data_IF_346189315342
#
_entry.id   IF_346189315342
#
_cell.length_a   1.000
_cell.length_b   1.000
_cell.length_c   1.000
_cell.angle_alpha   90.00
_cell.angle_beta   90.00
_cell.angle_gamma   90.00
#
_symmetry.space_group_name_H-M   'P 1'
#
loop_
_entity.id
_entity.type
_entity.pdbx_description
1 polymer ?
#
# COMPACT_ATOMS: atom_id res chain seq x y z
N UNK A 1 13.35 -2.19 -12.20
CA UNK A 1 13.72 -1.59 -10.67
C UNK A 1 12.75 -0.81 -10.53
N UNK A 2 12.69 -0.56 -8.76
CA UNK A 2 11.68 0.04 -8.04
C UNK A 2 11.92 1.32 -8.14
N UNK A 3 11.89 1.97 -8.91
CA UNK A 3 11.92 3.48 -9.01
C UNK A 3 10.43 4.35 -8.87
N UNK A 4 9.53 3.68 -8.96
CA UNK A 4 7.97 4.08 -8.91
C UNK A 4 7.81 3.93 -7.22
N UNK A 5 8.63 2.67 -6.90
CA UNK A 5 8.12 3.37 -4.95
C UNK A 5 9.03 3.81 -4.09
N UNK A 6 10.63 4.27 -4.42
CA UNK A 6 11.26 5.45 -4.05
C UNK A 6 10.89 6.36 -4.19
N UNK A 7 10.21 6.77 -5.27
CA UNK A 7 9.71 8.31 -6.13
C UNK A 7 8.16 8.33 -5.01
N UNK A 8 7.58 7.43 -4.70
CA UNK A 8 6.29 7.28 -4.16
C UNK A 8 6.68 7.79 -2.50
N UNK A 9 8.16 6.95 -2.23
CA UNK A 9 8.02 7.48 -0.61
C UNK A 9 8.54 8.98 -0.53
N UNK A 10 9.35 9.50 -1.88
CA UNK A 10 9.90 10.90 -1.43
C UNK A 10 8.99 12.06 -1.78
N UNK A 11 7.66 11.73 -2.57
CA UNK A 11 6.85 12.56 -2.52
C UNK A 11 5.50 12.43 -1.62
N UNK A 12 5.57 11.37 -1.23
CA UNK A 12 4.66 11.33 0.02
C UNK A 12 5.22 11.49 1.38
N UNK A 13 6.80 11.63 1.62
CA UNK A 13 7.13 12.37 2.36
C UNK A 13 7.32 13.74 2.68
N UNK A 14 7.21 14.32 1.21
CA UNK A 14 7.52 15.58 1.02
C UNK A 14 6.67 16.65 1.35
N UNK A 15 5.33 15.65 0.59
CA UNK A 15 3.91 16.65 0.45
C UNK A 15 2.66 15.90 0.81
N UNK A 16 3.16 14.61 1.84
CA UNK A 16 2.01 13.62 2.48
C UNK A 16 1.28 14.52 3.29
N UNK A 17 1.50 15.77 3.78
CA UNK A 17 1.11 16.78 5.15
C UNK A 17 1.16 17.76 4.64
N UNK A 18 0.95 18.31 3.28
CA UNK A 18 0.43 19.57 2.83
C UNK A 18 -0.53 19.82 1.93
N UNK A 19 -1.67 19.98 2.84
CA UNK A 19 -2.80 20.70 2.05
C UNK A 19 -2.74 21.93 1.31
N UNK A 20 -1.82 22.37 0.56
CA UNK A 20 -1.27 22.98 -0.32
C UNK A 20 -2.26 23.22 -1.75
N UNK A 21 -3.39 24.20 -1.56
CA UNK A 21 -4.09 24.30 -3.33
C UNK A 21 -2.75 24.29 -4.14
N UNK A 22 -2.93 23.78 -5.09
CA UNK A 22 -2.10 23.77 -6.56
C UNK A 22 -2.88 24.25 -7.70
N UNK A 23 -2.12 24.87 -8.67
CA UNK A 23 -2.94 25.35 -9.65
C UNK A 23 -2.31 24.48 -10.61
N UNK A 24 -3.29 23.42 -10.97
CA UNK A 24 -3.28 22.15 -12.22
C UNK A 24 -3.96 22.39 -13.38
N UNK A 25 -3.66 22.96 -14.97
CA UNK A 25 -4.42 22.71 -15.74
C UNK A 25 -5.40 24.31 -16.00
N UNK A 26 -4.83 25.53 -14.97
CA UNK A 26 -5.10 26.30 -14.45
C UNK A 26 -6.69 26.42 -13.52
N UNK A 27 -6.65 25.38 -13.00
CA UNK A 27 -7.68 25.44 -12.05
C UNK A 27 -6.96 24.91 -10.66
N UNK A 28 -7.32 25.69 -9.28
CA UNK A 28 -6.81 25.60 -7.88
C UNK A 28 -7.85 24.57 -7.77
N UNK A 29 -6.82 23.65 -7.15
CA UNK A 29 -7.03 21.94 -6.89
C UNK A 29 -6.35 22.03 -5.74
N UNK A 30 -6.87 21.09 -4.66
CA UNK A 30 -6.00 20.51 -3.31
C UNK A 30 -5.05 19.42 -4.33
N UNK A 31 -3.82 18.99 -3.60
CA UNK A 31 -2.81 18.22 -4.44
C UNK A 31 -3.39 17.04 -4.01
N UNK A 32 -4.48 16.81 -3.21
CA UNK A 32 -5.11 15.20 -2.74
C UNK A 32 -6.40 14.98 -4.15
N UNK A 33 -7.02 16.14 -4.39
CA UNK A 33 -7.82 15.54 -5.25
C UNK A 33 -7.06 15.37 -6.65
N UNK A 34 -6.18 16.10 -7.16
CA UNK A 34 -5.13 16.08 -7.95
C UNK A 34 -4.54 14.63 -8.06
N UNK A 35 -4.27 14.36 -7.19
CA UNK A 35 -3.07 12.93 -6.66
C UNK A 35 -4.47 11.63 -7.29
N UNK A 36 -5.51 11.92 -6.09
CA UNK A 36 -7.05 10.76 -6.37
C UNK A 36 -6.98 10.53 -7.57
N UNK A 37 -7.31 11.70 -8.81
CA UNK A 37 -7.87 12.14 -10.12
C UNK A 37 -6.65 11.62 -11.51
N UNK A 38 -5.57 11.96 -10.83
CA UNK A 38 -4.21 11.42 -11.83
C UNK A 38 -3.88 10.50 -11.77
N UNK A 39 -3.35 9.90 -10.54
CA UNK A 39 -2.84 8.28 -9.98
C UNK A 39 -3.87 7.04 -9.82
N UNK A 40 -5.55 7.50 -10.08
CA UNK A 40 -6.23 6.93 -9.66
C UNK A 40 -6.22 5.82 -8.05
N UNK A 41 -5.85 7.34 -7.02
CA UNK A 41 -5.81 6.60 -5.63
C UNK A 41 -7.34 6.83 -5.16
N UNK A 42 -7.67 5.95 -5.31
CA UNK A 42 -9.58 5.55 -4.75
C UNK A 42 -8.97 5.09 -3.53
N UNK A 43 -9.77 6.25 -2.54
CA UNK A 43 -9.56 6.04 -0.95
C UNK A 43 -10.57 4.64 -0.27
N UNK A 44 -10.99 4.13 -1.25
CA UNK A 44 -12.06 3.22 -1.84
C UNK A 44 -11.18 1.65 -1.44
N UNK A 45 -9.84 1.43 -2.43
CA UNK A 45 -8.84 0.58 -2.30
C UNK A 45 -8.05 0.32 -1.27
N UNK A 46 -7.92 1.24 -0.39
CA UNK A 46 -6.54 1.93 0.17
C UNK A 46 -7.10 0.44 2.07
N UNK A 47 -8.15 0.58 1.83
CA UNK A 47 -8.63 -0.32 3.44
C UNK A 47 -8.45 -1.91 2.85
N UNK A 48 -8.49 -2.05 1.36
CA UNK A 48 -8.46 -3.34 1.14
C UNK A 48 -7.09 -3.98 0.64
N UNK A 49 -6.34 -3.18 0.43
CA UNK A 49 -5.01 -3.55 0.26
C UNK A 49 -4.46 -3.87 1.29
N UNK A 50 -4.93 -2.87 2.42
CA UNK A 50 -3.94 -3.15 3.83
C UNK A 50 -4.59 -4.10 4.20
N UNK A 51 -6.21 -4.88 4.47
CA UNK A 51 -6.58 -6.24 4.73
C UNK A 51 -5.50 -7.12 3.94
N UNK A 52 -5.26 -6.86 3.15
CA UNK A 52 -5.09 -8.31 1.70
C UNK A 52 -3.10 -8.28 2.33
N UNK A 53 -2.77 -6.77 2.89
CA UNK A 53 -1.13 -7.13 3.15
C UNK A 53 -1.31 -8.04 4.44
N UNK A 54 -2.23 -7.34 4.84
CA UNK A 54 -2.35 -8.38 6.43
C UNK A 54 -2.51 -9.39 6.54
N UNK A 55 -3.40 -10.15 5.74
CA UNK A 55 -3.73 -11.55 5.30
C UNK A 55 -2.88 -12.46 4.95
N UNK A 56 -2.05 -11.77 4.42
CA UNK A 56 -0.82 -12.53 3.61
C UNK A 56 0.16 -13.46 4.72
N UNK A 57 0.78 -12.61 5.35
CA UNK A 57 1.35 -12.82 6.53
C UNK A 57 0.91 -13.86 7.71
N UNK A 58 -0.07 -13.79 7.91
CA UNK A 58 -1.36 -14.90 8.40
C UNK A 58 -1.15 -16.30 8.08
N UNK A 59 -1.61 -16.08 6.55
CA UNK A 59 -2.00 -17.51 5.76
C UNK A 59 -0.63 -17.93 5.45
N UNK A 60 0.49 -17.32 5.49
CA UNK A 60 1.97 -17.99 5.10
C UNK A 60 2.93 -18.72 6.40
N UNK A 61 1.96 -17.79 7.91
CA UNK A 61 2.47 -18.68 9.32
C UNK A 61 2.04 -19.52 9.41
N UNK A 62 0.84 -19.44 8.89
CA UNK A 62 -0.09 -20.77 9.25
C UNK A 62 -0.13 -21.56 8.67
N UNK A 63 0.34 -21.49 6.89
CA UNK A 63 0.56 -22.80 6.22
C UNK A 63 1.91 -23.28 6.57
N UNK A 64 3.01 -22.26 6.91
CA UNK A 64 4.22 -22.88 7.84
C UNK A 64 4.43 -23.72 8.73
N UNK A 65 3.37 -23.16 9.78
CA UNK A 65 2.98 -23.92 11.17
C UNK A 65 2.58 -25.29 10.71
N UNK A 66 1.59 -25.81 10.10
CA UNK A 66 1.01 -26.94 9.81
C UNK A 66 1.95 -27.48 8.71
N UNK A 67 2.44 -27.15 8.19
CA UNK A 67 3.72 -27.82 7.66
C UNK A 67 4.55 -28.39 8.55
N UNK A 68 5.53 -27.59 9.34
CA UNK A 68 6.30 -28.03 10.37
C UNK A 68 5.84 -29.23 10.98
N UNK A 69 4.71 -28.81 11.94
CA UNK A 69 3.77 -29.84 12.63
C UNK A 69 3.30 -31.01 12.07
N UNK A 70 2.98 -31.01 10.81
CA UNK A 70 2.57 -32.60 10.21
C UNK A 70 3.92 -33.15 9.71
N UNK A 71 4.77 -32.69 9.37
CA UNK A 71 6.08 -33.54 9.09
C UNK A 71 7.18 -33.62 10.55
N UNK A 72 7.22 -33.28 11.63
CA UNK A 72 7.12 -33.65 13.03
C UNK A 72 6.64 -34.88 13.72
N UNK A 73 5.44 -34.73 13.30
CA UNK A 73 4.45 -36.27 13.23
C UNK A 73 4.57 -37.04 12.45
N UNK A 74 5.37 -37.20 11.34
CA UNK A 74 5.68 -38.25 10.54
C UNK A 74 7.12 -38.41 10.82
N UNK A 75 7.77 -37.43 11.64
CA UNK A 75 9.41 -37.98 12.34
C UNK A 75 9.59 -39.14 13.42
N UNK A 76 8.42 -39.02 14.27
CA UNK A 76 8.03 -39.97 15.24
C UNK A 76 7.05 -41.03 15.36
#
# INVERSE_FOLDING_TARGET
MPTSWSLNGLLSSQFGDVEREIEVFGRQRSISAFVSDYFGYDHNMLPLVAVMLAMYPIVFASIFTYCIAKWNFQKR
#
